data_IF_784071007961
#
_entry.id   IF_784071007961
#
_cell.length_a   1.000
_cell.length_b   1.000
_cell.length_c   1.000
_cell.angle_alpha   90.00
_cell.angle_beta   90.00
_cell.angle_gamma   90.00
#
_symmetry.space_group_name_H-M   'P 1'
#
loop_
_entity.id
_entity.type
_entity.pdbx_description
1 polymer ?
#
# COMPACT_ATOMS: atom_id res chain seq x y z
N UNK A 1 -19.45 -2.58 14.34
CA UNK A 1 -19.63 -1.03 12.81
C UNK A 1 -20.68 -2.07 12.24
N UNK A 2 -21.60 -1.87 10.68
CA UNK A 2 -22.04 -2.19 9.91
C UNK A 2 -21.89 -0.93 9.02
N UNK A 3 -21.50 -1.56 7.34
CA UNK A 3 -21.71 -1.01 6.64
C UNK A 3 -22.14 -1.32 5.27
N UNK A 4 -22.06 -0.28 4.30
CA UNK A 4 -22.85 -1.02 3.14
C UNK A 4 -21.76 -1.02 1.83
N UNK A 5 -21.30 -1.96 1.33
CA UNK A 5 -20.31 -1.79 -0.18
C UNK A 5 -21.15 -1.04 -0.94
N UNK A 6 -20.14 -0.39 -1.73
CA UNK A 6 -20.57 0.66 -2.82
C UNK A 6 -19.23 0.67 -3.71
N UNK A 7 -19.89 0.79 -5.16
CA UNK A 7 -19.44 1.00 -6.48
C UNK A 7 -18.45 2.09 -6.29
N UNK A 8 -17.49 1.96 -6.58
CA UNK A 8 -16.22 2.81 -7.14
C UNK A 8 -15.51 2.49 -8.65
N UNK A 9 -15.61 3.50 -9.15
CA UNK A 9 -15.54 3.24 -11.17
C UNK A 9 -15.99 1.73 -10.97
N UNK A 10 -15.34 0.50 -11.77
CA UNK A 10 -15.56 -0.64 -11.97
C UNK A 10 -15.45 -2.03 -10.90
N UNK A 11 -15.13 -1.17 -9.87
CA UNK A 11 -14.85 -2.19 -8.85
C UNK A 11 -15.97 -1.67 -7.65
N UNK A 12 -16.03 -2.89 -6.57
CA UNK A 12 -16.71 -2.07 -5.57
C UNK A 12 -15.34 -2.02 -4.29
N UNK A 13 -16.26 -1.25 -3.10
CA UNK A 13 -15.30 -0.26 -2.12
C UNK A 13 -16.20 -0.65 -0.83
N UNK A 14 -15.24 -0.84 0.24
CA UNK A 14 -16.05 -0.51 1.69
C UNK A 14 -15.33 1.01 2.32
N UNK A 15 -16.19 1.53 2.82
CA UNK A 15 -15.36 3.27 3.57
C UNK A 15 -15.26 2.43 4.92
N UNK A 16 -13.60 2.75 5.11
CA UNK A 16 -12.77 2.56 6.12
C UNK A 16 -13.29 4.02 7.06
N UNK A 17 -13.82 4.16 7.97
CA UNK A 17 -13.38 5.33 9.18
C UNK A 17 -12.41 5.56 9.85
N UNK A 18 -11.90 7.18 9.82
CA UNK A 18 -10.61 7.40 9.88
C UNK A 18 -10.05 7.02 11.19
N UNK A 19 -10.97 6.52 12.42
CA UNK A 19 -10.57 6.05 13.68
C UNK A 19 -9.75 4.55 13.25
N UNK A 20 -10.53 3.99 12.46
CA UNK A 20 -10.20 2.54 11.86
C UNK A 20 -8.49 2.35 11.51
N UNK A 21 -8.75 3.55 10.48
CA UNK A 21 -7.44 3.76 9.56
C UNK A 21 -6.43 4.43 10.18
N UNK A 22 -6.69 5.25 11.04
CA UNK A 22 -5.45 5.57 12.04
C UNK A 22 -4.48 4.43 12.88
N UNK A 23 -5.73 3.73 13.60
CA UNK A 23 -4.82 2.33 14.09
C UNK A 23 -4.52 1.78 13.23
N UNK A 24 -4.50 1.42 12.26
CA UNK A 24 -4.35 0.46 11.20
C UNK A 24 -2.41 1.14 10.65
N UNK A 25 -2.64 2.31 10.66
CA UNK A 25 -1.77 3.31 9.87
C UNK A 25 -2.30 3.48 8.62
N UNK A 26 -3.24 3.20 7.79
CA UNK A 26 -3.51 2.73 6.90
C UNK A 26 -3.25 4.62 6.50
N UNK A 27 -3.27 5.58 5.24
CA UNK A 27 -3.41 6.32 4.17
C UNK A 27 -3.83 6.40 3.00
N UNK A 28 -4.15 7.54 1.76
CA UNK A 28 -4.46 7.09 0.80
C UNK A 28 -3.17 6.70 0.18
N UNK A 29 -3.35 5.90 -0.61
CA UNK A 29 -1.97 4.98 -1.51
C UNK A 29 -1.40 3.99 -0.42
N UNK A 30 -1.86 4.09 0.75
CA UNK A 30 -1.26 2.69 1.76
C UNK A 30 -1.13 1.22 0.57
N UNK A 31 -0.19 0.47 0.56
CA UNK A 31 -0.47 -0.84 -0.01
C UNK A 31 -0.91 -1.99 1.29
N UNK A 32 -2.68 -2.45 0.60
CA UNK A 32 -2.50 -3.60 1.52
C UNK A 32 -2.66 -5.20 1.19
N UNK A 33 -2.33 -6.21 1.88
CA UNK A 33 -2.72 -6.98 1.32
C UNK A 33 -4.35 -8.01 1.51
N UNK A 34 -4.79 -8.38 0.68
CA UNK A 34 -6.10 -8.65 0.68
C UNK A 34 -6.20 -10.36 0.86
N UNK A 35 -6.71 -11.25 1.93
CA UNK A 35 -6.96 -12.31 1.87
C UNK A 35 -8.57 -12.60 2.19
N UNK A 36 -8.74 -13.75 2.24
CA UNK A 36 -10.25 -15.04 2.69
C UNK A 36 -9.65 -16.06 3.03
N UNK A 37 -10.21 -15.95 4.55
CA UNK A 37 -9.70 -16.70 5.83
C UNK A 37 -11.04 -17.36 6.14
N UNK A 38 -11.54 -18.37 5.67
CA UNK A 38 -12.74 -19.23 6.43
C UNK A 38 -13.87 -18.21 6.39
N UNK A 39 -13.93 -17.99 4.74
CA UNK A 39 -15.20 -17.21 4.61
C UNK A 39 -15.24 -15.49 4.99
N UNK A 40 -13.86 -15.29 5.13
CA UNK A 40 -13.64 -14.07 6.08
C UNK A 40 -12.36 -13.22 5.18
N UNK A 41 -12.94 -11.94 5.12
CA UNK A 41 -12.06 -10.93 4.05
C UNK A 41 -11.32 -10.09 5.38
N UNK A 42 -9.90 -10.42 5.11
CA UNK A 42 -8.75 -10.28 6.10
C UNK A 42 -7.93 -9.11 5.20
N UNK A 43 -7.79 -8.01 5.59
CA UNK A 43 -6.89 -6.75 5.30
C UNK A 43 -5.87 -6.23 6.03
N UNK A 44 -4.70 -6.39 5.69
CA UNK A 44 -3.52 -5.93 6.66
C UNK A 44 -2.36 -5.12 5.46
N UNK A 45 -2.13 -3.86 6.61
CA UNK A 45 -1.03 -2.89 6.12
C UNK A 45 -0.33 -3.94 5.19
N UNK A 46 0.46 -3.94 4.57
CA UNK A 46 1.43 -4.71 3.72
C UNK A 46 3.04 -4.02 4.18
N UNK A 47 3.19 -4.53 5.16
CA UNK A 47 4.59 -4.27 5.47
C UNK A 47 5.21 -3.93 3.87
N UNK A 48 5.83 -3.06 3.36
CA UNK A 48 6.49 -2.92 2.52
C UNK A 48 8.17 -3.32 2.60
N UNK A 49 8.69 -4.76 2.04
CA UNK A 49 9.93 -5.08 2.77
C UNK A 49 10.89 -3.47 2.08
N UNK A 50 11.19 -2.98 3.09
CA UNK A 50 12.45 -1.81 2.90
C UNK A 50 13.49 -2.85 2.53
N UNK A 51 13.71 -2.60 1.37
CA UNK A 51 15.21 -2.09 0.72
C UNK A 51 15.79 -1.74 1.63
N UNK A 52 16.95 -2.55 1.89
CA UNK A 52 17.95 -1.55 3.11
C UNK A 52 18.43 -0.32 2.08
N UNK A 53 19.33 0.97 2.64
CA UNK A 53 19.68 1.73 1.64
C UNK A 53 20.99 1.20 1.11
N UNK A 54 21.64 0.48 1.58
CA UNK A 54 22.56 -0.82 1.17
C UNK A 54 22.70 -1.02 0.03
N UNK A 55 21.33 -1.66 -0.42
CA UNK A 55 21.17 -3.19 -1.22
C UNK A 55 20.63 -1.62 -2.39
N UNK A 56 19.89 -1.14 -1.80
CA UNK A 56 19.26 -0.03 -3.17
C UNK A 56 20.54 0.73 -3.71
N UNK A 57 21.60 1.22 -3.04
CA UNK A 57 23.25 1.68 -3.47
C UNK A 57 23.90 0.60 -4.25
N UNK A 58 23.77 -0.34 -3.78
CA UNK A 58 24.82 -1.41 -4.64
C UNK A 58 23.98 -2.04 -5.78
N UNK A 59 23.13 -1.25 -6.42
CA UNK A 59 22.11 -1.28 -7.52
C UNK A 59 22.41 -0.45 -8.61
N UNK A 60 23.22 0.67 -7.79
CA UNK A 60 23.59 1.31 -9.11
C UNK A 60 24.62 1.65 -9.97
N UNK A 61 24.55 1.43 -11.19
CA UNK A 61 25.82 0.90 -12.09
C UNK A 61 26.17 2.19 -13.24
N UNK A 62 27.07 2.34 -13.94
CA UNK A 62 27.25 3.40 -14.52
C UNK A 62 26.38 3.49 -15.62
N UNK A 63 26.08 2.43 -16.25
CA UNK A 63 24.61 2.34 -17.37
C UNK A 63 22.87 2.66 -16.92
N UNK A 64 22.80 2.50 -15.26
CA UNK A 64 21.95 3.65 -14.86
C UNK A 64 21.93 4.68 -13.93
N UNK A 65 22.89 5.02 -14.19
CA UNK A 65 23.19 6.51 -13.43
C UNK A 65 22.79 7.58 -14.20
N UNK A 66 21.68 8.24 -13.34
CA UNK A 66 21.05 9.28 -14.35
C UNK A 66 21.66 10.70 -13.61
N UNK A 67 21.73 11.59 -14.90
CA UNK A 67 22.06 12.74 -14.70
C UNK A 67 21.09 13.83 -13.91
N UNK A 68 21.91 14.93 -13.20
CA UNK A 68 21.31 15.69 -12.71
C UNK A 68 19.85 16.28 -13.28
N UNK A 69 18.79 15.94 -13.21
CA UNK A 69 17.56 17.28 -13.77
C UNK A 69 17.47 19.06 -13.61
N UNK A 70 17.85 19.30 -13.94
CA UNK A 70 17.06 20.82 -13.83
C UNK A 70 15.73 21.19 -14.02
N UNK A 71 14.74 21.35 -13.02
CA UNK A 71 13.52 21.65 -13.00
C UNK A 71 13.16 23.33 -14.17
#
# INVERSE_FOLDING_TARGET
MVTVIKKWGNSLALRIPSALAKDLQLSQGSVVEVTVVKGRMSIKPKKQSQIPLSQMLNGITQNNRHSEHVW
#
